data_IF_656158363020
#
_entry.id   IF_656158363020
#
_cell.length_a   1.000
_cell.length_b   1.000
_cell.length_c   1.000
_cell.angle_alpha   90.00
_cell.angle_beta   90.00
_cell.angle_gamma   90.00
#
_symmetry.space_group_name_H-M   'P 1'
#
loop_
_entity.id
_entity.type
_entity.pdbx_description
1 polymer ?
#
# COMPACT_ATOMS: atom_id res chain seq x y z
N UNK A 1 -16.40 4.56 -9.07
CA UNK A 1 -15.08 5.05 -8.55
C UNK A 1 -14.24 4.13 -7.66
N UNK A 2 -12.86 3.91 -7.50
CA UNK A 2 -11.89 2.39 -7.48
C UNK A 2 -11.44 3.52 -6.26
N UNK A 3 -11.71 2.54 -5.38
CA UNK A 3 -11.33 2.88 -3.69
C UNK A 3 -10.22 1.89 -3.23
N UNK A 4 -9.11 2.36 -2.64
CA UNK A 4 -7.73 1.77 -2.27
C UNK A 4 -8.88 0.92 -1.34
N UNK A 5 -8.44 -0.65 -1.46
CA UNK A 5 -8.75 -1.33 -0.29
C UNK A 5 -7.97 -1.89 0.64
N UNK A 6 -6.27 -1.91 0.05
CA UNK A 6 -5.12 -1.78 0.78
C UNK A 6 -3.80 -1.93 0.02
N UNK A 7 -2.96 -2.34 0.68
CA UNK A 7 -1.39 -2.16 0.39
C UNK A 7 -0.73 -3.54 0.57
N UNK A 8 -0.35 -4.13 -0.45
CA UNK A 8 -0.09 -5.37 -0.46
C UNK A 8 1.19 -5.55 -1.65
N UNK A 9 2.58 -6.33 -1.32
CA UNK A 9 3.15 -6.62 -2.45
C UNK A 9 2.92 -7.60 -3.52
N UNK A 10 3.06 -6.83 -4.56
CA UNK A 10 2.68 -7.24 -5.76
C UNK A 10 3.00 -9.04 -6.33
N UNK A 11 4.13 -9.06 -5.60
CA UNK A 11 4.60 -10.44 -5.87
C UNK A 11 4.19 -11.43 -4.75
N UNK A 12 3.94 -11.06 -3.78
CA UNK A 12 3.81 -12.01 -2.92
C UNK A 12 3.10 -11.78 -1.52
N UNK A 13 1.96 -10.80 -1.82
CA UNK A 13 0.76 -10.41 -1.05
C UNK A 13 1.27 -10.00 0.20
N UNK A 14 2.20 -9.94 0.82
CA UNK A 14 3.04 -9.33 1.87
C UNK A 14 2.41 -7.86 2.30
N UNK A 15 2.14 -7.54 3.42
CA UNK A 15 1.11 -6.60 3.70
C UNK A 15 2.28 -5.62 4.85
N UNK A 16 3.01 -4.40 4.51
CA UNK A 16 3.32 -3.90 5.26
C UNK A 16 2.45 -3.20 6.52
N UNK A 17 3.46 -3.33 7.70
CA UNK A 17 2.82 -2.71 8.47
C UNK A 17 3.08 -1.61 9.17
N UNK A 18 2.36 -0.25 10.26
CA UNK A 18 2.88 0.83 10.56
C UNK A 18 4.13 0.80 10.91
N UNK A 19 5.06 0.15 11.59
CA UNK A 19 6.26 -0.03 11.97
C UNK A 19 7.14 -0.26 10.83
N UNK A 20 7.09 -1.09 9.55
CA UNK A 20 8.04 -1.16 8.13
C UNK A 20 9.04 0.27 7.99
N UNK A 21 9.84 -0.13 8.15
CA UNK A 21 10.74 0.97 7.39
C UNK A 21 11.56 0.86 6.18
N UNK A 22 11.45 1.73 5.24
CA UNK A 22 12.68 2.00 3.89
C UNK A 22 13.25 2.93 4.44
N UNK A 23 14.72 2.64 3.91
CA UNK A 23 15.45 4.08 4.36
C UNK A 23 15.96 4.34 3.27
N UNK A 24 16.45 6.17 2.80
CA UNK A 24 16.53 6.79 2.03
C UNK A 24 17.89 6.71 1.25
N UNK A 25 17.99 7.23 0.25
CA UNK A 25 19.52 6.91 -0.04
C UNK A 25 20.40 7.77 0.67
N UNK A 26 21.45 7.28 1.02
CA UNK A 26 22.81 7.13 2.05
C UNK A 26 22.78 8.82 2.39
N UNK A 27 22.43 9.95 1.61
CA UNK A 27 22.91 11.03 1.60
C UNK A 27 21.76 11.59 2.64
N UNK A 28 20.74 11.09 2.63
CA UNK A 28 19.69 11.59 3.30
C UNK A 28 19.47 10.38 4.89
N UNK A 29 19.32 9.65 4.79
CA UNK A 29 19.46 8.70 5.74
C UNK A 29 18.09 8.31 6.16
N UNK A 30 16.82 9.00 5.85
CA UNK A 30 15.78 9.15 6.26
C UNK A 30 14.96 7.65 6.52
N UNK A 31 14.54 7.60 7.64
CA UNK A 31 14.10 6.34 7.92
C UNK A 31 12.57 6.42 8.10
N UNK A 32 11.47 6.10 7.10
CA UNK A 32 10.05 5.84 7.21
C UNK A 32 9.26 4.93 6.44
N UNK A 33 7.86 4.44 6.52
CA UNK A 33 7.08 3.96 6.16
C UNK A 33 6.95 4.22 4.37
N UNK A 34 6.88 4.32 3.61
CA UNK A 34 7.00 4.98 2.30
C UNK A 34 5.51 4.93 2.06
N UNK A 35 4.79 4.00 2.52
CA UNK A 35 2.95 4.29 2.33
C UNK A 35 2.35 5.44 3.06
N UNK A 36 2.95 6.00 4.02
CA UNK A 36 2.40 7.11 4.45
C UNK A 36 2.40 8.35 3.95
N UNK A 37 3.51 8.95 2.83
CA UNK A 37 3.70 9.80 1.91
C UNK A 37 3.76 9.04 0.21
N UNK A 38 3.01 8.28 -0.21
CA UNK A 38 3.18 8.00 -1.28
C UNK A 38 4.36 7.98 -1.99
N UNK A 39 5.41 7.51 -1.36
CA UNK A 39 6.79 7.47 -1.98
C UNK A 39 7.94 8.35 -2.18
N UNK A 40 6.87 9.87 -1.28
CA UNK A 40 8.04 10.98 -1.30
C UNK A 40 8.32 10.43 0.32
N UNK A 41 9.74 10.92 0.08
CA UNK A 41 10.69 10.98 1.44
C UNK A 41 10.37 12.24 2.16
N UNK A 42 10.48 12.49 3.27
CA UNK A 42 9.69 13.21 4.15
C UNK A 42 10.89 14.15 4.74
N UNK A 43 12.17 13.80 4.27
CA UNK A 43 13.84 14.10 4.95
C UNK A 43 14.11 14.98 3.54
N UNK A 44 14.09 14.44 2.16
CA UNK A 44 15.00 15.37 0.94
C UNK A 44 13.42 15.60 -0.24
N UNK A 45 12.32 14.72 0.29
CA UNK A 45 11.29 15.22 -0.57
C UNK A 45 11.26 14.80 -2.02
N UNK A 46 12.44 14.00 -2.43
CA UNK A 46 12.72 13.07 -3.11
C UNK A 46 11.27 11.58 -3.95
N UNK A 47 10.93 11.58 -4.25
CA UNK A 47 9.63 11.12 -4.65
C UNK A 47 10.46 9.44 -5.71
N UNK A 48 9.81 8.32 -4.35
CA UNK A 48 10.69 6.92 -5.05
C UNK A 48 9.30 6.28 -5.78
N UNK A 49 9.85 6.28 -7.19
CA UNK A 49 9.30 5.17 -8.10
C UNK A 49 9.07 3.61 -7.97
N UNK A 50 9.22 2.77 -7.55
CA UNK A 50 9.73 1.59 -6.53
C UNK A 50 10.15 1.91 -5.32
N UNK A 51 9.25 0.50 -4.68
CA UNK A 51 9.87 -0.48 -3.54
C UNK A 51 10.02 -1.25 -3.08
N UNK A 52 10.96 -2.32 -1.84
CA UNK A 52 11.23 -3.09 -2.22
C UNK A 52 10.17 -3.69 -1.03
N UNK A 53 10.11 -4.69 -1.16
CA UNK A 53 9.59 -5.71 0.35
C UNK A 53 10.45 -6.26 0.54
N UNK A 54 10.15 -6.26 1.96
CA UNK A 54 11.19 -6.16 3.16
C UNK A 54 10.72 -7.78 3.88
N UNK A 55 10.17 -8.44 3.37
CA UNK A 55 9.62 -10.16 3.35
C UNK A 55 10.30 -10.90 2.15
N UNK A 56 9.90 -10.40 0.57
CA UNK A 56 10.80 -11.20 -0.06
C UNK A 56 11.85 -10.75 -1.38
N UNK A 57 12.17 -9.61 -0.68
CA UNK A 57 12.94 -8.61 -1.26
C UNK A 57 13.09 -8.25 -2.93
N UNK A 58 11.82 -8.68 -3.89
CA UNK A 58 11.77 -7.76 -4.61
C UNK A 58 11.54 -6.32 -5.06
N UNK A 59 11.43 -5.60 -5.75
CA UNK A 59 11.26 -4.69 -6.06
C UNK A 59 10.48 -4.45 -6.95
N UNK A 60 9.22 -3.52 -7.04
CA UNK A 60 8.56 -3.04 -7.68
C UNK A 60 7.88 -1.68 -7.58
N UNK A 61 7.43 -1.55 -8.82
CA UNK A 61 6.67 0.03 -8.77
C UNK A 61 6.13 0.21 -8.01
N UNK A 62 5.89 1.27 -7.17
CA UNK A 62 5.35 1.79 -6.14
C UNK A 62 3.68 1.70 -6.33
N UNK A 63 3.37 2.44 -7.65
CA UNK A 63 1.96 2.26 -7.79
C UNK A 63 1.40 0.65 -7.49
N UNK A 64 2.13 -0.27 -7.66
CA UNK A 64 1.56 -1.26 -8.16
C UNK A 64 1.31 -2.12 -6.75
N UNK A 65 1.85 -1.59 -5.34
CA UNK A 65 1.45 -1.86 -3.98
C UNK A 65 -0.05 -1.45 -3.89
N UNK A 66 -0.56 -0.70 -4.40
CA UNK A 66 -2.42 -0.14 -4.08
C UNK A 66 -3.04 -1.52 -4.32
N UNK A 67 -4.03 -1.69 -3.82
CA UNK A 67 -5.15 -2.96 -4.31
C UNK A 67 -6.23 -1.83 -4.44
N UNK A 68 -6.92 -2.41 -5.40
CA UNK A 68 -8.04 -1.26 -5.75
C UNK A 68 -9.66 -2.20 -5.64
N UNK A 69 -10.60 -1.96 -5.04
CA UNK A 69 -11.57 -2.37 -5.46
C UNK A 69 -12.50 -1.48 -6.51
N UNK A 70 -13.41 -2.01 -6.80
CA UNK A 70 -14.58 -1.12 -7.98
C UNK A 70 -15.82 -0.83 -6.54
N UNK A 71 -16.04 0.05 -6.73
CA UNK A 71 -17.16 0.45 -6.18
C UNK A 71 -17.83 1.22 -7.42
N UNK A 72 -18.93 0.00 -7.67
CA UNK A 72 -20.69 0.12 -8.17
C UNK A 72 -21.78 0.32 -7.76
N UNK A 73 -22.73 1.32 -7.99
CA UNK A 73 -23.75 2.00 -7.11
C UNK A 73 -24.83 0.47 -7.23
N UNK A 74 -24.38 -0.47 -7.15
CA UNK A 74 -25.34 -1.67 -7.41
C UNK A 74 -25.46 -2.55 -6.28
N UNK A 75 -24.24 -2.13 -4.64
CA UNK A 75 -24.49 -3.10 -3.90
C UNK A 75 -25.71 -2.59 -2.62
N UNK A 76 -27.16 -2.52 -3.12
CA UNK A 76 -28.22 -2.21 -2.67
C UNK A 76 -28.79 -4.05 -1.62
N UNK A 77 -27.69 -5.14 -2.21
CA UNK A 77 -28.45 -6.46 -1.98
C UNK A 77 -27.11 -7.32 -1.51
N UNK A 78 -26.75 -6.98 -0.26
CA UNK A 78 -26.06 -8.56 0.57
C UNK A 78 -26.23 -8.20 1.78
N UNK A 79 -27.31 -7.49 2.33
CA UNK A 79 -27.32 -7.58 4.00
C UNK A 79 -29.05 -7.81 4.26
N UNK A 80 -29.47 -8.78 3.70
CA UNK A 80 -30.69 -9.26 4.40
C UNK A 80 -30.21 -10.91 4.18
N UNK A 81 -29.86 -11.53 5.04
CA UNK A 81 -30.10 -13.11 5.04
C UNK A 81 -29.60 -13.21 6.95
N UNK A 82 -29.96 -12.68 7.63
CA UNK A 82 -28.63 -13.42 8.83
C UNK A 82 -30.22 -13.01 10.28
N UNK A 83 -31.37 -12.28 9.89
CA UNK A 83 -32.18 -12.48 11.03
C UNK A 83 -33.12 -13.49 10.51
N UNK A 84 -33.32 -14.55 10.42
CA UNK A 84 -34.49 -15.33 11.04
C UNK A 84 -34.36 -16.30 12.92
N UNK A 85 -34.91 -15.55 13.58
CA UNK A 85 -35.54 -16.21 14.29
C UNK A 85 -36.57 -15.21 15.22
#
# INVERSE_FOLDING_TARGET
MNEIEGIACPDCNWRPDHLDRWECDPECGALWNTFWTHGICPGCAKHWQETQCLHCGKISPHPKWYKYRSINSADSKAENSRESN
#
